data_IF_888616405832
#
_entry.id   IF_888616405832
#
_cell.length_a   1.000
_cell.length_b   1.000
_cell.length_c   1.000
_cell.angle_alpha   90.00
_cell.angle_beta   90.00
_cell.angle_gamma   90.00
#
_symmetry.space_group_name_H-M   'P 1'
#
loop_
_entity.id
_entity.type
_entity.pdbx_description
1 polymer ?
#
# COMPACT_ATOMS: atom_id res chain seq x y z
N UNK A 1 10.35 -17.10 -4.99
CA UNK A 1 9.06 -16.18 -5.00
C UNK A 1 8.98 -15.32 -4.05
N UNK A 2 8.97 -14.06 -4.22
CA UNK A 2 8.91 -12.94 -3.38
C UNK A 2 7.34 -12.70 -2.92
N UNK A 3 6.88 -12.65 -1.46
CA UNK A 3 5.46 -11.94 -1.72
C UNK A 3 5.44 -10.31 -1.00
N UNK A 4 4.76 -9.93 -1.31
CA UNK A 4 4.57 -8.06 -0.58
C UNK A 4 2.90 -8.19 -0.44
N UNK A 5 2.76 -7.38 0.12
CA UNK A 5 1.52 -6.81 0.83
C UNK A 5 1.43 -5.25 0.81
N UNK A 6 0.14 -4.48 0.10
CA UNK A 6 -0.75 -3.36 -0.28
C UNK A 6 -1.26 -3.21 0.83
N UNK A 7 -0.69 -2.07 1.44
CA UNK A 7 -2.35 -1.37 2.41
C UNK A 7 -3.43 -0.49 1.72
N UNK A 8 -4.49 -0.31 1.94
CA UNK A 8 -5.42 0.16 1.60
C UNK A 8 -6.07 0.71 2.78
N UNK A 9 -5.74 1.96 3.11
CA UNK A 9 -6.11 2.89 4.45
C UNK A 9 -7.14 3.59 3.62
N UNK A 10 -8.36 3.49 3.94
CA UNK A 10 -9.41 4.48 3.32
C UNK A 10 -10.63 4.85 4.70
N UNK A 11 -10.05 5.91 4.43
CA UNK A 11 -10.59 7.18 5.77
C UNK A 11 -11.35 8.12 5.11
N UNK A 12 -12.56 8.09 5.59
CA UNK A 12 -13.22 9.85 5.22
C UNK A 12 -13.36 10.21 3.64
N UNK A 13 -13.84 8.88 2.89
CA UNK A 13 -13.73 8.84 1.53
C UNK A 13 -12.35 8.86 0.82
N UNK A 14 -11.32 8.78 1.52
CA UNK A 14 -9.90 9.25 0.78
C UNK A 14 -9.31 7.80 1.13
N UNK A 15 -8.33 7.39 0.20
CA UNK A 15 -6.76 6.49 0.22
C UNK A 15 -5.88 6.91 0.55
N UNK A 16 -4.77 6.21 1.08
CA UNK A 16 -3.32 6.88 1.68
C UNK A 16 -2.84 6.66 0.39
N UNK A 17 -2.19 7.29 -0.60
CA UNK A 17 -1.21 6.79 -1.71
C UNK A 17 0.71 7.10 -0.78
N UNK A 18 1.43 6.57 -1.46
CA UNK A 18 2.87 7.39 -1.02
C UNK A 18 3.34 7.69 -2.47
N UNK A 19 4.52 8.79 -2.42
CA UNK A 19 5.14 9.07 -3.28
C UNK A 19 6.73 8.44 -3.19
N UNK A 20 7.12 7.77 -4.06
CA UNK A 20 8.57 6.99 -3.76
C UNK A 20 9.53 8.11 -4.17
N UNK A 21 10.91 7.96 -3.40
CA UNK A 21 11.57 8.50 -3.69
C UNK A 21 12.60 8.46 -5.21
N UNK A 22 13.11 9.58 -5.87
CA UNK A 22 13.35 9.48 -7.35
C UNK A 22 14.99 8.45 -7.19
N UNK A 23 14.51 7.18 -7.02
CA UNK A 23 15.99 6.45 -7.16
C UNK A 23 15.27 4.96 -7.56
N UNK A 24 15.63 3.98 -8.12
CA UNK A 24 15.66 2.71 -8.39
C UNK A 24 14.52 2.60 -9.43
N UNK A 25 14.21 1.56 -9.96
CA UNK A 25 12.98 1.00 -10.93
C UNK A 25 11.73 1.65 -10.77
N UNK A 26 11.13 1.55 -10.10
CA UNK A 26 9.96 2.62 -9.57
C UNK A 26 10.32 4.22 -9.38
N UNK A 27 11.51 4.34 -8.97
CA UNK A 27 11.75 5.80 -8.09
C UNK A 27 10.78 7.19 -9.24
N UNK A 28 9.92 8.08 -7.93
CA UNK A 28 9.34 8.96 -8.72
C UNK A 28 8.05 8.48 -8.74
N UNK A 29 7.36 7.54 -8.88
CA UNK A 29 5.79 6.95 -8.50
C UNK A 29 5.03 7.09 -7.26
N UNK A 30 3.91 7.08 -7.69
CA UNK A 30 3.00 7.10 -6.56
C UNK A 30 3.05 5.22 -6.47
N UNK A 31 2.27 5.11 -4.98
CA UNK A 31 2.11 3.63 -5.02
C UNK A 31 1.08 3.51 -3.67
N UNK A 32 0.44 2.58 -3.37
CA UNK A 32 -0.15 2.42 -1.95
C UNK A 32 1.35 1.78 -1.05
N UNK A 33 0.90 2.05 0.23
CA UNK A 33 1.94 1.46 0.85
C UNK A 33 2.11 0.20 1.14
N UNK A 34 3.17 -0.04 1.71
CA UNK A 34 2.95 -1.78 1.90
C UNK A 34 4.78 -2.20 1.98
N UNK A 35 5.35 -3.30 1.13
CA UNK A 35 6.56 -3.82 0.52
C UNK A 35 6.48 -5.43 1.13
N UNK A 36 7.57 -5.81 1.17
CA UNK A 36 8.28 -7.48 1.20
C UNK A 36 7.65 -8.03 2.32
N UNK A 37 7.28 -8.80 2.74
CA UNK A 37 7.08 -10.08 3.74
C UNK A 37 8.40 -10.60 4.33
N UNK A 38 8.92 -10.27 4.60
CA UNK A 38 10.15 -11.14 5.43
C UNK A 38 10.25 -12.58 5.61
N UNK A 39 11.22 -13.09 5.40
CA UNK A 39 11.18 -14.61 5.94
C UNK A 39 10.84 -15.09 7.33
N UNK A 40 9.63 -16.32 7.20
CA UNK A 40 9.17 -16.26 8.79
C UNK A 40 8.34 -15.30 9.50
N UNK A 41 7.90 -14.21 8.65
CA UNK A 41 6.71 -13.17 8.82
C UNK A 41 5.54 -13.46 8.23
N UNK A 42 4.30 -13.17 8.70
CA UNK A 42 2.53 -12.99 8.03
C UNK A 42 2.84 -12.03 7.03
N UNK A 43 1.67 -12.39 6.44
CA UNK A 43 1.07 -10.70 5.76
C UNK A 43 0.72 -10.13 6.67
N UNK A 44 0.25 -10.26 7.82
CA UNK A 44 -0.56 -9.44 8.98
C UNK A 44 0.77 -8.38 9.51
N UNK A 45 1.67 -9.34 9.99
CA UNK A 45 3.08 -8.88 10.50
C UNK A 45 3.84 -8.10 10.01
N UNK A 46 3.88 -8.25 8.85
CA UNK A 46 4.31 -7.34 7.34
C UNK A 46 3.47 -6.24 7.21
N UNK A 47 2.26 -6.07 7.22
CA UNK A 47 1.34 -5.43 7.22
C UNK A 47 1.79 -3.87 8.71
N UNK A 48 1.98 -4.70 9.90
CA UNK A 48 1.75 -3.91 10.85
C UNK A 48 3.32 -3.17 11.07
N UNK A 49 4.57 -4.07 10.42
CA UNK A 49 6.08 -3.62 10.44
C UNK A 49 5.75 -2.47 9.30
N UNK A 50 5.58 -2.45 8.24
CA UNK A 50 5.98 -1.29 7.32
C UNK A 50 5.15 0.03 7.67
N UNK A 51 3.97 -0.23 8.10
CA UNK A 51 3.27 0.98 8.24
C UNK A 51 4.04 1.68 9.40
N UNK A 52 4.61 0.83 10.53
CA UNK A 52 5.26 1.46 11.74
C UNK A 52 6.81 2.11 11.42
N UNK A 53 7.57 1.24 10.42
CA UNK A 53 7.90 1.82 9.74
C UNK A 53 8.50 3.29 8.86
N UNK A 54 7.60 3.17 8.07
CA UNK A 54 7.24 3.98 6.50
C UNK A 54 6.42 5.40 7.67
N UNK A 55 5.75 5.15 8.10
CA UNK A 55 4.52 6.24 8.75
C UNK A 55 4.12 6.93 10.24
N UNK A 56 5.15 6.10 11.49
CA UNK A 56 5.61 5.90 12.34
C UNK A 56 3.90 5.34 13.18
N UNK A 57 3.23 5.09 12.60
CA UNK A 57 1.87 4.66 12.91
C UNK A 57 1.48 3.02 13.36
N UNK A 58 0.62 2.75 14.14
CA UNK A 58 0.15 1.64 14.62
C UNK A 58 -0.99 1.15 13.43
N UNK A 59 -0.64 0.46 12.90
CA UNK A 59 -1.59 -0.25 12.25
C UNK A 59 -2.91 -1.87 11.93
N UNK A 60 -3.63 -1.60 12.16
CA UNK A 60 -4.35 -2.85 12.33
C UNK A 60 -4.86 -3.87 11.10
N UNK A 61 -4.01 -4.77 10.66
CA UNK A 61 -4.68 -5.39 9.08
C UNK A 61 -6.11 -5.76 9.16
N UNK A 62 -6.92 -5.63 8.19
CA UNK A 62 -8.53 -5.59 8.55
C UNK A 62 -8.37 -6.96 6.95
N UNK A 63 -9.79 -6.91 6.38
CA UNK A 63 -10.37 -7.99 5.32
C UNK A 63 -9.33 -7.60 3.92
N UNK A 64 -8.83 -9.30 3.41
CA UNK A 64 -7.75 -9.47 2.16
C UNK A 64 -9.14 -8.86 0.99
N UNK A 65 -8.39 -8.26 0.51
CA UNK A 65 -9.01 -7.27 -0.56
C UNK A 65 -8.95 -8.78 -1.97
N UNK A 66 -7.49 -8.85 -2.37
CA UNK A 66 -6.76 -9.54 -3.99
C UNK A 66 -6.04 -9.83 -3.78
N UNK A 67 -5.54 -10.37 -4.64
CA UNK A 67 -3.91 -10.63 -4.35
C UNK A 67 -3.79 -10.67 -6.60
N UNK A 68 -2.56 -10.54 -6.65
CA UNK A 68 -2.07 -10.80 -8.06
C UNK A 68 -0.76 -11.44 -7.78
N UNK A 69 0.05 -11.14 -9.15
CA UNK A 69 1.06 -12.01 -9.72
C UNK A 69 1.47 -11.15 -10.71
N UNK A 70 2.58 -10.80 -10.02
CA UNK A 70 3.43 -9.94 -11.64
C UNK A 70 5.03 -10.05 -11.22
N UNK A 71 5.82 -9.92 -12.32
CA UNK A 71 7.44 -10.19 -12.33
C UNK A 71 8.46 -9.20 -12.54
N UNK A 72 9.18 -8.95 -11.85
CA UNK A 72 10.23 -8.19 -11.54
C UNK A 72 11.62 -9.18 -11.79
N UNK A 73 13.02 -8.51 -12.89
CA UNK A 73 13.65 -8.60 -13.34
C UNK A 73 13.36 -10.36 -13.34
N UNK A 74 12.53 -10.86 -13.97
CA UNK A 74 11.92 -12.33 -14.21
C UNK A 74 11.72 -13.36 -12.86
N UNK A 75 11.72 -12.38 -11.64
CA UNK A 75 11.50 -12.96 -10.65
C UNK A 75 10.30 -13.23 -10.13
N UNK A 76 9.09 -14.13 -10.17
CA UNK A 76 7.52 -14.29 -10.02
C UNK A 76 7.01 -13.50 -8.65
N UNK A 77 6.59 -12.09 -8.49
CA UNK A 77 6.20 -12.00 -7.07
C UNK A 77 4.44 -11.80 -6.94
N UNK A 78 4.29 -11.91 -5.95
CA UNK A 78 2.65 -12.22 -5.68
C UNK A 78 2.59 -10.21 -4.53
N UNK A 79 1.26 -9.92 -5.02
CA UNK A 79 1.28 -8.91 -4.19
C UNK A 79 -0.31 -8.48 -3.58
N UNK A 80 -0.48 -9.20 -2.13
CA UNK A 80 -1.81 -9.36 -1.65
C UNK A 80 -2.22 -7.99 -0.63
N UNK A 81 -3.75 -7.74 -1.21
CA UNK A 81 -4.21 -5.95 -1.07
C UNK A 81 -4.73 -6.29 0.37
N UNK A 82 -4.85 -5.75 1.80
CA UNK A 82 -5.78 -6.01 2.46
C UNK A 82 -6.11 -4.41 2.80
N UNK A 83 -7.30 -4.35 3.19
CA UNK A 83 -7.80 -3.15 3.95
C UNK A 83 -7.05 -2.86 5.37
N UNK A 84 -6.83 -1.96 5.47
CA UNK A 84 -6.03 -1.25 6.70
C UNK A 84 -6.20 -0.42 7.71
N UNK A 85 -6.56 -0.11 9.06
CA UNK A 85 -7.19 0.44 9.74
C UNK A 85 -5.99 1.07 10.75
N UNK A 86 -5.80 2.41 10.55
CA UNK A 86 -4.81 3.26 11.64
C UNK A 86 -5.45 3.43 13.09
N UNK A 87 -4.57 3.28 14.39
CA UNK A 87 -5.12 3.43 15.82
C UNK A 87 -5.44 4.64 16.01
N UNK A 88 -5.02 5.58 15.46
CA UNK A 88 -5.48 6.82 15.42
C UNK A 88 -5.84 7.27 14.34
N UNK A 89 -6.38 9.13 14.72
CA UNK A 89 -7.15 9.59 13.54
C UNK A 89 -6.00 9.76 12.07
N UNK A 90 -4.87 9.23 11.68
CA UNK A 90 -3.73 9.91 10.67
C UNK A 90 -2.66 9.75 11.06
N UNK A 91 -1.39 9.59 10.68
CA UNK A 91 -0.75 9.89 10.54
C UNK A 91 -0.33 11.01 11.85
N UNK A 92 0.66 10.77 12.05
CA UNK A 92 1.14 11.96 12.85
C UNK A 92 2.40 12.58 12.96
N UNK A 93 2.67 13.62 13.25
CA UNK A 93 3.90 14.33 12.87
C UNK A 93 5.27 14.34 14.04
N UNK A 94 6.54 13.93 13.92
CA UNK A 94 6.74 13.78 12.92
C UNK A 94 6.77 12.35 12.35
N UNK A 95 6.57 11.92 11.35
CA UNK A 95 6.45 10.68 10.18
C UNK A 95 7.64 10.09 10.02
N UNK A 96 8.00 9.03 10.03
CA UNK A 96 9.74 8.96 8.90
C UNK A 96 8.99 7.85 7.53
N UNK A 97 9.22 8.72 6.69
CA UNK A 97 9.75 8.15 5.61
C UNK A 97 11.25 8.07 5.32
N UNK A 98 11.09 6.70 4.69
CA UNK A 98 12.26 5.77 4.92
C UNK A 98 12.33 5.78 3.31
N UNK A 99 11.72 4.53 2.37
CA UNK A 99 11.28 5.03 1.13
C UNK A 99 10.49 5.61 0.32
N UNK A 100 10.07 6.71 0.62
CA UNK A 100 8.90 7.47 -0.01
C UNK A 100 9.50 9.12 0.48
N UNK A 101 8.95 10.15 -0.59
CA UNK A 101 9.53 11.78 -0.02
C UNK A 101 8.52 12.38 0.24
N UNK A 102 7.08 11.42 0.32
CA UNK A 102 5.72 12.31 0.46
C UNK A 102 4.67 11.13 0.62
N UNK A 103 3.63 11.67 1.62
CA UNK A 103 2.15 10.79 1.07
C UNK A 103 1.43 11.93 0.95
N UNK A 104 0.11 11.43 0.62
CA UNK A 104 -1.50 12.33 0.31
C UNK A 104 -2.48 11.22 0.19
N UNK A 105 -3.71 11.51 0.70
CA UNK A 105 -4.64 11.10 1.09
C UNK A 105 -5.78 11.99 -0.80
N UNK A 106 -6.34 10.75 -0.91
CA UNK A 106 -7.25 11.24 -2.43
C UNK A 106 -8.28 10.06 -2.65
N UNK A 107 -9.03 10.75 -3.44
CA UNK A 107 -10.01 9.55 -3.54
C UNK A 107 -9.81 8.80 -4.03
N UNK A 108 -10.38 7.23 -4.24
CA UNK A 108 -9.99 6.31 -4.59
C UNK A 108 -9.91 6.39 -6.19
N UNK A 109 -11.51 6.75 -6.50
CA UNK A 109 -11.11 7.32 -8.20
C UNK A 109 -10.19 7.79 -8.73
N UNK A 110 -8.96 8.72 -8.07
CA UNK A 110 -8.54 9.85 -8.27
C UNK A 110 -6.66 9.80 -8.21
N UNK A 111 -5.96 8.51 -8.12
CA UNK A 111 -5.46 8.17 -7.71
C UNK A 111 -4.47 8.71 -9.40
N UNK A 112 -2.92 8.99 -9.21
CA UNK A 112 -2.29 9.56 -10.44
C UNK A 112 -1.86 8.54 -11.00
N UNK A 113 -2.83 7.29 -11.49
CA UNK A 113 -2.73 6.42 -12.74
C UNK A 113 -1.84 6.19 -13.70
N UNK A 114 -2.03 7.64 -13.95
CA UNK A 114 -0.16 8.01 -15.14
C UNK A 114 1.10 8.13 -14.83
N UNK A 115 1.25 7.53 -13.41
CA UNK A 115 2.59 7.87 -12.31
C UNK A 115 2.23 6.71 -10.95
N UNK A 116 1.57 5.76 -11.35
CA UNK A 116 1.79 5.16 -9.96
C UNK A 116 2.17 3.59 -10.89
N UNK A 117 3.04 3.20 -9.64
CA UNK A 117 3.41 1.45 -9.80
C UNK A 117 2.80 0.19 -10.48
N UNK A 118 3.01 -0.31 -11.34
CA UNK A 118 2.68 -1.36 -11.99
C UNK A 118 2.19 -2.23 -11.45
N UNK A 119 2.11 -2.46 -10.46
CA UNK A 119 1.66 -3.88 -10.03
C UNK A 119 0.60 -3.56 -9.25
N UNK A 120 0.89 -2.30 -8.25
CA UNK A 120 -0.43 -1.82 -7.73
C UNK A 120 -1.76 -1.26 -8.86
N UNK A 121 -1.50 -0.94 -10.00
CA UNK A 121 -2.52 -0.63 -11.02
C UNK A 121 -3.21 -2.16 -11.17
N UNK A 122 -2.58 -2.90 -11.24
CA UNK A 122 -3.25 -4.96 -11.71
C UNK A 122 -3.73 -5.13 -10.48
N UNK A 123 -3.70 -4.24 -9.43
CA UNK A 123 -4.69 -4.56 -8.17
C UNK A 123 -5.96 -3.54 -7.88
N UNK A 124 -5.74 -2.40 -8.79
CA UNK A 124 -6.57 -0.61 -8.15
C UNK A 124 -8.02 -1.12 -8.69
N UNK A 125 -8.36 -1.82 -9.71
CA UNK A 125 -9.88 -2.52 -9.91
C UNK A 125 -10.84 -2.82 -8.62
N UNK A 126 -10.41 -4.10 -8.34
CA UNK A 126 -10.31 -4.74 -7.17
C UNK A 126 -10.59 -4.29 -6.17
N UNK A 127 -9.46 -2.80 -5.51
CA UNK A 127 -9.47 -2.62 -4.39
C UNK A 127 -11.16 -1.04 -4.57
N UNK A 128 -11.33 -0.71 -5.93
CA UNK A 128 -12.54 0.41 -6.29
C UNK A 128 -13.63 -0.56 -5.89
N UNK A 129 -13.56 -1.50 -6.18
CA UNK A 129 -14.92 -2.20 -6.30
C UNK A 129 -15.05 -3.11 -4.87
N UNK A 130 -13.78 -3.39 -4.37
CA UNK A 130 -14.11 -3.40 -2.41
C UNK A 130 -14.46 -2.05 -1.84
N UNK A 131 -13.76 -0.82 -1.94
CA UNK A 131 -14.22 0.41 -1.18
C UNK A 131 -15.71 0.67 -1.88
N UNK A 132 -16.32 0.22 -2.75
CA UNK A 132 -17.60 0.53 -3.02
C UNK A 132 -18.30 -0.32 -2.66
N UNK A 133 -18.14 -1.53 -2.29
CA UNK A 133 -19.06 -2.43 -1.61
C UNK A 133 -18.88 -2.27 -0.10
N UNK A 134 -17.75 -1.30 0.91
CA UNK A 134 -17.85 -1.22 1.79
C UNK A 134 -18.79 -0.15 2.11
N UNK A 135 -18.85 0.91 1.35
CA UNK A 135 -19.91 1.81 1.73
C UNK A 135 -21.29 1.84 0.95
N UNK A 136 -21.76 -0.14 0.68
CA UNK A 136 -23.28 -0.01 0.34
C UNK A 136 -24.02 -0.24 1.43
#
# INVERSE_FOLDING_TARGET
MSNSIACIVYKDGKILIAHRNPVGDMGGRWEFPGGKVDPGETEAQAIVREMEEEFSVRAEPGKKITDSVFYHKDKKCTLNAYFVSLEHDGIAVPYKLTEHSEYDWVKPEEIPSDNFVDSDLQIYPDVLKAIKNENS
#
